data_IF_952942083333
#
_entry.id   IF_952942083333
#
_cell.length_a   1.000
_cell.length_b   1.000
_cell.length_c   1.000
_cell.angle_alpha   90.00
_cell.angle_beta   90.00
_cell.angle_gamma   90.00
#
_symmetry.space_group_name_H-M   'P 1'
#
loop_
_entity.id
_entity.type
_entity.pdbx_description
1 polymer ?
#
# COMPACT_ATOMS: atom_id res chain seq x y z
N UNK A 1 34.57 17.88 -8.90
CA UNK A 1 33.43 16.83 -9.77
C UNK A 1 34.25 15.52 -9.26
N UNK A 2 35.77 15.46 -8.49
CA UNK A 2 35.71 13.65 -8.49
C UNK A 2 35.26 12.93 -7.00
N UNK A 3 34.74 13.39 -6.48
CA UNK A 3 34.25 12.57 -5.38
C UNK A 3 33.38 11.99 -5.77
N UNK A 4 32.30 12.20 -6.28
CA UNK A 4 31.04 11.62 -6.64
C UNK A 4 31.59 10.69 -7.89
N UNK A 5 32.92 10.28 -8.48
CA UNK A 5 32.91 9.20 -9.17
C UNK A 5 33.61 7.98 -8.14
N UNK A 6 33.66 8.33 -6.99
CA UNK A 6 34.36 7.31 -5.81
C UNK A 6 32.71 7.01 -4.93
N UNK A 7 31.92 7.56 -5.17
CA UNK A 7 30.49 6.70 -4.32
C UNK A 7 29.64 5.88 -5.00
N UNK A 8 30.05 6.16 -6.07
CA UNK A 8 29.50 5.52 -7.62
C UNK A 8 29.95 4.08 -7.67
N UNK A 9 31.38 3.77 -7.38
CA UNK A 9 32.22 2.86 -7.32
C UNK A 9 31.46 1.82 -5.88
N UNK A 10 32.01 2.35 -4.74
CA UNK A 10 31.57 1.66 -3.68
C UNK A 10 30.38 1.29 -3.55
N UNK A 11 28.94 1.56 -4.26
CA UNK A 11 28.25 1.24 -4.37
C UNK A 11 27.64 -0.52 -5.38
N UNK A 12 28.68 0.31 -6.25
CA UNK A 12 28.27 -1.34 -7.68
C UNK A 12 28.85 -2.15 -6.51
N UNK A 13 29.69 -2.50 -6.19
CA UNK A 13 30.50 -4.06 -5.71
C UNK A 13 29.95 -4.39 -4.42
N UNK A 14 28.96 -3.77 -3.78
CA UNK A 14 28.43 -3.87 -2.73
C UNK A 14 26.87 -4.74 -3.40
N UNK A 15 26.26 -4.41 -4.29
CA UNK A 15 25.03 -4.52 -4.79
C UNK A 15 25.80 -6.02 -6.08
N UNK A 16 26.94 -5.96 -6.41
CA UNK A 16 27.51 -7.42 -7.13
C UNK A 16 27.46 -8.34 -5.70
N UNK A 17 28.36 -7.99 -4.45
CA UNK A 17 28.31 -9.05 -3.23
C UNK A 17 27.05 -9.56 -3.53
N UNK A 18 25.85 -8.64 -3.29
CA UNK A 18 24.79 -9.24 -2.18
C UNK A 18 23.86 -9.90 -3.56
N UNK A 19 24.39 -9.52 -4.55
CA UNK A 19 23.29 -10.30 -6.19
C UNK A 19 24.18 -11.82 -6.20
N UNK A 20 25.22 -11.63 -5.72
CA UNK A 20 26.15 -13.63 -5.82
C UNK A 20 25.68 -13.97 -4.54
N UNK A 21 25.76 -13.53 -3.28
CA UNK A 21 24.95 -14.18 -2.03
C UNK A 21 23.47 -14.88 -2.52
N UNK A 22 22.49 -13.74 -2.59
CA UNK A 22 21.42 -14.12 -3.41
C UNK A 22 20.99 -15.47 -4.60
N UNK A 23 22.23 -15.67 -5.18
CA UNK A 23 22.56 -16.64 -6.03
C UNK A 23 22.55 -18.03 -5.41
N UNK A 24 23.25 -18.15 -4.43
CA UNK A 24 23.89 -19.25 -3.37
C UNK A 24 22.95 -19.71 -2.29
N UNK A 25 21.81 -19.12 -2.36
CA UNK A 25 20.76 -19.17 -1.46
C UNK A 25 20.63 -18.44 -0.16
N UNK A 26 21.33 -17.34 -0.05
CA UNK A 26 21.79 -16.72 1.64
C UNK A 26 20.34 -15.76 1.14
N UNK A 27 19.68 -15.10 2.60
CA UNK A 27 18.34 -14.60 2.20
C UNK A 27 18.92 -13.21 2.36
N UNK A 28 18.10 -12.06 2.16
CA UNK A 28 18.66 -11.23 2.51
C UNK A 28 18.67 -10.61 3.99
N UNK A 29 18.43 -11.15 4.35
CA UNK A 29 18.48 -10.96 6.25
C UNK A 29 19.76 -11.51 6.52
N UNK A 30 20.36 -12.41 5.93
CA UNK A 30 21.13 -12.98 6.46
C UNK A 30 23.15 -11.83 6.10
N UNK A 31 22.46 -11.30 4.74
CA UNK A 31 23.14 -10.91 4.13
C UNK A 31 23.42 -9.57 4.27
N UNK A 32 22.07 -8.93 4.89
CA UNK A 32 21.98 -7.76 5.59
C UNK A 32 23.00 -7.62 6.77
N UNK A 33 23.18 -8.57 7.57
CA UNK A 33 23.17 -8.91 8.95
C UNK A 33 24.88 -9.34 8.96
N UNK A 34 25.31 -9.43 8.04
CA UNK A 34 26.98 -10.11 7.47
C UNK A 34 27.35 -8.56 7.33
N UNK A 35 26.98 -7.64 6.64
CA UNK A 35 27.63 -6.46 5.55
C UNK A 35 27.37 -5.20 6.86
N UNK A 36 26.60 -5.58 8.29
CA UNK A 36 26.58 -4.62 9.16
C UNK A 36 28.01 -5.00 9.93
N UNK A 37 27.83 -6.35 10.19
CA UNK A 37 28.97 -7.09 10.92
C UNK A 37 30.18 -6.34 10.46
N UNK A 38 30.39 -6.32 9.47
CA UNK A 38 31.66 -5.81 8.27
C UNK A 38 31.89 -4.04 8.77
N UNK A 39 30.76 -3.54 9.28
CA UNK A 39 31.23 -2.02 9.19
C UNK A 39 30.43 -1.40 8.53
N UNK A 40 29.18 -1.87 7.63
CA UNK A 40 28.88 -1.35 5.99
C UNK A 40 27.58 -0.43 6.77
N UNK A 41 27.39 0.82 6.39
CA UNK A 41 26.14 1.36 6.71
C UNK A 41 24.92 0.53 6.31
N UNK A 42 23.52 1.03 7.29
CA UNK A 42 22.57 0.75 7.28
C UNK A 42 21.69 0.73 5.51
N UNK A 43 22.31 2.17 5.08
CA UNK A 43 21.79 2.55 4.25
C UNK A 43 22.11 2.32 3.08
N UNK A 44 23.48 1.69 3.12
CA UNK A 44 24.27 1.61 1.43
C UNK A 44 24.04 -0.24 1.13
N UNK A 45 23.88 -0.73 2.57
CA UNK A 45 23.44 -2.22 2.77
C UNK A 45 21.99 -2.43 2.35
N UNK A 46 20.64 -1.24 2.73
CA UNK A 46 19.65 -1.52 1.99
C UNK A 46 19.55 -1.52 0.54
N UNK A 47 20.15 0.00 0.05
CA UNK A 47 20.43 -0.10 -1.05
C UNK A 47 21.18 -1.18 -2.01
N UNK A 48 21.91 -1.07 -1.91
CA UNK A 48 22.46 -2.49 -2.88
C UNK A 48 21.49 -3.95 -2.44
N UNK A 49 20.81 -4.05 -1.44
CA UNK A 49 19.92 -5.12 -1.43
C UNK A 49 18.26 -4.97 -1.93
N UNK A 50 17.92 -3.37 -2.39
CA UNK A 50 17.09 -3.35 -3.34
C UNK A 50 17.40 -3.34 -4.78
N UNK A 51 18.41 -2.58 -4.98
CA UNK A 51 19.25 -2.88 -5.94
C UNK A 51 20.00 -4.36 -7.09
N UNK A 52 19.96 -5.65 -6.08
CA UNK A 52 20.43 -6.64 -6.32
C UNK A 52 19.34 -7.15 -6.70
N UNK A 53 17.78 -7.25 -6.99
CA UNK A 53 16.87 -7.76 -7.34
C UNK A 53 17.34 -8.92 -8.16
N UNK A 54 17.32 -10.27 -8.51
CA UNK A 54 17.47 -11.13 -8.71
C UNK A 54 16.71 -10.79 -10.54
N UNK A 55 17.76 -10.72 -11.32
CA UNK A 55 17.10 -10.51 -13.09
C UNK A 55 16.77 -12.04 -12.92
N UNK A 56 15.43 -12.11 -13.55
CA UNK A 56 15.07 -12.69 -14.19
C UNK A 56 15.73 -13.88 -15.37
N UNK A 57 15.95 -15.10 -15.14
CA UNK A 57 16.72 -15.30 -16.35
C UNK A 57 15.83 -15.69 -17.42
N UNK A 58 17.12 -15.00 -18.48
CA UNK A 58 16.33 -15.20 -20.06
C UNK A 58 15.24 -16.38 -20.23
N UNK A 59 16.13 -17.25 -19.53
CA UNK A 59 15.14 -19.06 -20.02
C UNK A 59 13.82 -18.73 -19.00
N UNK A 60 13.28 -17.96 -18.43
CA UNK A 60 12.31 -18.12 -17.66
C UNK A 60 11.58 -17.51 -18.01
N UNK A 61 11.42 -15.91 -18.50
CA UNK A 61 10.75 -15.08 -20.00
C UNK A 61 10.53 -16.03 -21.46
N UNK A 62 11.70 -16.70 -21.60
CA UNK A 62 10.97 -17.41 -22.71
C UNK A 62 9.53 -18.37 -22.41
N UNK A 63 10.20 -19.52 -21.39
CA UNK A 63 9.30 -20.13 -20.63
C UNK A 63 7.41 -19.18 -20.93
N UNK A 64 7.43 -18.07 -20.34
CA UNK A 64 6.37 -17.63 -19.69
C UNK A 64 6.17 -17.04 -21.11
N UNK A 65 6.51 -16.18 -22.17
CA UNK A 65 6.48 -16.10 -23.69
C UNK A 65 5.74 -17.69 -24.34
N UNK A 66 6.26 -18.58 -23.94
CA UNK A 66 5.81 -20.20 -24.50
C UNK A 66 4.22 -20.28 -24.06
N UNK A 67 4.44 -19.65 -22.71
CA UNK A 67 3.26 -20.57 -21.76
C UNK A 67 2.24 -19.14 -22.71
N UNK A 68 1.81 -18.41 -22.58
CA UNK A 68 1.27 -16.93 -22.92
C UNK A 68 0.64 -17.25 -24.69
N UNK A 69 1.38 -17.79 -25.55
CA UNK A 69 1.18 -18.78 -26.67
C UNK A 69 0.03 -19.51 -26.24
N UNK A 70 0.48 -20.50 -25.74
CA UNK A 70 -0.61 -21.87 -25.58
C UNK A 70 -1.61 -21.86 -24.99
N UNK A 71 -1.71 -20.62 -23.85
CA UNK A 71 -2.86 -20.18 -23.37
C UNK A 71 -3.79 -19.66 -24.52
N UNK A 72 -3.25 -18.49 -25.11
CA UNK A 72 -4.25 -17.76 -26.50
C UNK A 72 -4.51 -18.95 -27.33
N UNK A 73 -3.64 -19.86 -27.64
CA UNK A 73 -4.39 -20.92 -28.64
C UNK A 73 -5.10 -21.72 -27.92
N UNK A 74 -5.68 -21.91 -26.93
CA UNK A 74 -6.31 -22.85 -26.02
C UNK A 74 -7.21 -21.80 -25.73
N UNK A 75 -7.47 -20.98 -25.67
CA UNK A 75 -8.81 -19.62 -25.61
C UNK A 75 -9.20 -19.57 -27.14
N UNK A 76 -8.62 -19.81 -28.68
CA UNK A 76 -9.02 -19.79 -29.31
C UNK A 76 -9.71 -20.65 -30.06
N UNK A 77 -9.04 -21.72 -29.66
CA UNK A 77 -10.28 -23.52 -29.57
C UNK A 77 -11.42 -23.60 -28.74
N UNK A 78 -11.58 -22.98 -27.91
CA UNK A 78 -12.47 -23.10 -26.83
C UNK A 78 -13.42 -22.02 -27.60
N UNK A 79 -12.97 -21.17 -28.17
CA UNK A 79 -14.35 -19.91 -28.78
C UNK A 79 -14.74 -20.30 -29.83
N UNK A 80 -13.86 -21.44 -30.41
CA UNK A 80 -14.35 -22.05 -32.09
C UNK A 80 -15.41 -23.41 -31.65
N UNK A 81 -15.06 -23.88 -30.49
CA UNK A 81 -15.98 -25.20 -29.59
C UNK A 81 -17.16 -24.40 -29.56
N UNK A 82 -16.97 -23.20 -29.06
CA UNK A 82 -18.56 -22.91 -27.98
C UNK A 82 -19.18 -21.81 -29.04
N UNK A 83 -18.64 -21.74 -30.76
CA UNK A 83 -19.70 -21.14 -31.55
C UNK A 83 -20.37 -22.11 -31.85
N UNK A 84 -22.00 -22.61 -31.21
CA UNK A 84 -23.04 -23.18 -31.57
C UNK A 84 -23.40 -22.08 -32.89
N UNK A 85 -23.76 -22.82 -34.19
CA UNK A 85 -24.50 -22.44 -34.76
C UNK A 85 -25.61 -21.65 -34.67
N UNK A 86 -25.65 -20.75 -34.26
CA UNK A 86 -27.24 -19.77 -33.60
C UNK A 86 -27.47 -19.53 -35.12
N UNK A 87 -28.29 -20.78 -35.40
CA UNK A 87 -29.64 -20.57 -35.85
C UNK A 87 -30.17 -18.95 -35.47
N UNK A 88 -30.02 -18.03 -36.31
CA UNK A 88 -31.26 -16.37 -36.46
C UNK A 88 -32.73 -17.11 -35.94
N UNK A 89 -33.19 -16.89 -35.16
CA UNK A 89 -33.95 -17.26 -34.90
C UNK A 89 -34.55 -16.15 -34.88
N UNK A 90 -34.55 -14.95 -35.24
CA UNK A 90 -35.59 -13.51 -35.29
C UNK A 90 -36.41 -13.43 -34.27
N UNK A 91 -36.20 -12.60 -33.08
CA UNK A 91 -37.69 -12.43 -32.37
C UNK A 91 -38.22 -11.34 -32.53
N UNK A 92 -39.27 -11.46 -33.07
CA UNK A 92 -40.21 -10.20 -33.58
C UNK A 92 -40.81 -9.75 -32.23
N UNK A 93 -39.91 -8.93 -31.56
CA UNK A 93 -40.61 -8.12 -30.08
C UNK A 93 -40.59 -6.78 -30.31
N UNK A 94 -42.06 -6.59 -30.06
CA UNK A 94 -42.92 -5.37 -30.43
C UNK A 94 -42.18 -4.62 -28.70
N UNK A 95 -41.42 -3.56 -29.22
CA UNK A 95 -40.79 -2.56 -28.28
C UNK A 95 -41.86 -1.43 -27.72
N UNK A 96 -42.57 -1.85 -26.88
CA UNK A 96 -43.16 -0.34 -25.83
C UNK A 96 -42.73 0.13 -25.72
N UNK A 97 -42.27 1.30 -25.95
CA UNK A 97 -41.73 2.60 -25.42
C UNK A 97 -42.31 3.21 -23.63
N UNK A 98 -41.46 3.07 -22.79
CA UNK A 98 -41.42 3.40 -21.34
C UNK A 98 -41.81 5.29 -21.39
N UNK A 99 -42.66 5.73 -20.59
CA UNK A 99 -43.10 6.87 -20.50
C UNK A 99 -42.21 7.74 -20.16
N UNK A 100 -41.63 8.89 -20.65
CA UNK A 100 -40.90 9.79 -20.24
C UNK A 100 -41.28 10.38 -18.95
N UNK A 101 -40.52 10.18 -18.05
CA UNK A 101 -40.30 10.53 -17.03
C UNK A 101 -39.75 12.02 -16.56
N UNK A 102 -40.39 13.31 -16.67
CA UNK A 102 -39.57 14.79 -16.13
C UNK A 102 -38.85 14.43 -15.26
N UNK A 103 -38.04 14.63 -15.67
CA UNK A 103 -37.12 15.03 -14.22
C UNK A 103 -36.62 16.55 -13.68
N UNK A 104 -36.90 17.02 -12.72
CA UNK A 104 -37.37 18.90 -13.18
C UNK A 104 -35.75 19.26 -12.58
N UNK A 105 -35.67 20.30 -13.46
CA UNK A 105 -34.98 21.27 -13.88
C UNK A 105 -33.66 21.58 -12.41
N UNK A 106 -32.99 20.86 -12.02
CA UNK A 106 -32.15 21.66 -11.43
C UNK A 106 -31.68 22.79 -11.28
N UNK A 107 -31.53 23.88 -10.57
CA UNK A 107 -31.45 25.14 -10.30
C UNK A 107 -28.96 25.23 -10.39
N UNK A 108 -29.49 25.81 -11.91
CA UNK A 108 -27.70 26.05 -11.92
C UNK A 108 -27.48 27.27 -10.85
N UNK A 109 -26.72 26.38 -9.84
CA UNK A 109 -25.87 27.94 -8.98
C UNK A 109 -24.56 28.28 -9.88
N UNK A 110 -24.78 29.18 -9.78
CA UNK A 110 -23.99 30.51 -10.86
C UNK A 110 -22.62 30.58 -10.25
N UNK A 111 -21.26 30.16 -10.80
CA UNK A 111 -20.12 29.89 -10.60
C UNK A 111 -19.32 31.19 -10.36
N UNK A 112 -19.70 31.81 -9.46
CA UNK A 112 -18.99 32.96 -8.82
C UNK A 112 -17.53 32.44 -9.15
N UNK A 113 -17.37 33.53 -10.10
CA UNK A 113 -15.63 33.77 -10.81
C UNK A 113 -14.85 34.60 -9.25
N UNK A 114 -14.13 33.93 -8.71
CA UNK A 114 -13.51 34.51 -7.63
C UNK A 114 -12.29 34.83 -8.31
N UNK A 115 -12.52 36.14 -8.51
CA UNK A 115 -11.52 37.29 -8.84
C UNK A 115 -9.92 36.65 -8.45
N UNK A 116 -9.23 36.09 -8.73
CA UNK A 116 -7.66 35.77 -8.05
C UNK A 116 -6.93 37.04 -8.16
N UNK A 117 -7.02 38.46 -8.79
CA UNK A 117 -5.98 39.02 -9.18
C UNK A 117 -6.37 39.92 -8.34
N UNK A 118 -7.40 40.21 -6.52
CA UNK A 118 -7.31 40.89 -5.56
C UNK A 118 -7.01 40.37 -4.28
N UNK A 119 -6.43 39.33 -4.33
CA UNK A 119 -5.68 38.75 -2.89
C UNK A 119 -4.63 39.50 -2.63
N UNK A 120 -4.49 39.95 -1.73
CA UNK A 120 -3.74 41.45 -1.47
C UNK A 120 -2.43 40.37 -1.16
N UNK A 121 -1.13 40.70 -1.72
CA UNK A 121 0.08 39.69 -1.24
C UNK A 121 0.13 40.33 -0.09
N UNK A 122 0.54 39.50 0.96
CA UNK A 122 1.01 40.07 2.33
C UNK A 122 2.68 40.60 2.37
N UNK A 123 2.73 41.64 2.80
CA UNK A 123 4.27 41.77 2.30
C UNK A 123 5.54 40.99 2.98
N UNK A 124 6.35 40.73 2.24
CA UNK A 124 7.21 39.70 2.58
C UNK A 124 7.88 39.71 4.09
N UNK A 125 7.53 39.32 5.18
CA UNK A 125 8.15 39.13 6.56
C UNK A 125 8.85 38.39 5.96
N UNK A 126 10.33 38.37 6.92
CA UNK A 126 11.30 37.50 6.79
C UNK A 126 10.76 36.32 7.73
N UNK A 127 11.05 35.15 6.89
CA UNK A 127 10.51 33.88 6.98
C UNK A 127 12.00 33.64 8.00
N UNK A 128 11.71 33.21 9.36
CA UNK A 128 12.23 33.15 10.52
C UNK A 128 13.13 32.07 9.55
N UNK A 129 14.77 31.61 10.05
CA UNK A 129 15.55 30.70 8.98
C UNK A 129 15.11 29.26 9.96
N UNK A 130 13.76 28.29 9.66
CA UNK A 130 13.88 27.51 10.50
C UNK A 130 14.61 26.49 10.68
N UNK A 131 15.20 26.24 11.35
CA UNK A 131 16.54 24.85 11.84
C UNK A 131 15.38 23.98 11.38
N UNK A 132 15.73 22.85 10.42
CA UNK A 132 15.43 21.58 10.15
C UNK A 132 15.71 21.09 11.45
N UNK A 133 15.04 19.81 12.20
CA UNK A 133 15.20 18.70 12.78
C UNK A 133 15.21 17.78 12.27
N UNK A 134 15.45 17.48 10.95
CA UNK A 134 15.52 16.30 10.12
C UNK A 134 16.04 14.90 10.39
N UNK A 135 16.69 14.77 11.29
CA UNK A 135 17.19 13.60 11.43
C UNK A 135 16.40 12.69 12.30
N UNK A 136 15.59 13.18 13.23
CA UNK A 136 14.84 12.01 14.64
C UNK A 136 13.65 11.61 13.49
N UNK A 137 12.94 11.47 12.77
CA UNK A 137 11.99 11.54 12.27
C UNK A 137 12.37 10.07 10.83
N UNK A 138 13.57 10.04 10.78
CA UNK A 138 13.71 9.00 10.02
C UNK A 138 14.34 7.51 10.61
N UNK A 139 14.88 7.78 11.75
CA UNK A 139 14.82 6.77 12.65
C UNK A 139 13.83 5.81 13.09
N UNK A 140 12.65 6.65 13.33
CA UNK A 140 11.29 6.52 14.15
C UNK A 140 10.97 5.23 12.77
N UNK A 141 10.75 5.75 11.78
CA UNK A 141 10.17 4.89 10.67
C UNK A 141 10.76 3.38 10.07
N UNK A 142 12.13 3.44 10.45
CA UNK A 142 13.11 2.00 10.53
C UNK A 142 13.10 1.04 11.59
N UNK A 143 12.24 1.85 13.01
CA UNK A 143 12.39 0.98 13.91
C UNK A 143 11.18 0.26 13.78
N UNK A 144 9.79 1.02 13.48
CA UNK A 144 8.28 0.43 13.13
C UNK A 144 8.35 -0.78 12.14
N UNK A 145 8.82 -0.50 10.67
CA UNK A 145 9.48 -2.03 9.72
C UNK A 145 9.77 -3.19 10.67
N UNK A 146 10.73 -3.17 11.59
CA UNK A 146 11.31 -3.97 11.88
C UNK A 146 10.46 -4.95 13.22
N UNK A 147 9.46 -3.97 13.92
CA UNK A 147 8.31 -4.16 14.85
C UNK A 147 7.46 -5.11 14.01
N UNK A 148 7.10 -4.64 13.02
CA UNK A 148 6.04 -4.99 11.90
C UNK A 148 6.40 -6.28 11.47
N UNK A 149 7.82 -6.66 10.99
CA UNK A 149 8.07 -8.19 11.03
C UNK A 149 8.34 -8.88 12.77
N UNK A 150 8.44 -8.57 13.35
CA UNK A 150 8.68 -8.80 14.81
C UNK A 150 6.47 -9.68 14.76
N UNK A 151 5.83 -8.84 14.50
CA UNK A 151 4.78 -9.16 15.11
C UNK A 151 3.85 -10.25 13.99
N UNK A 152 4.41 -10.81 12.81
CA UNK A 152 4.34 -11.57 12.32
C UNK A 152 4.29 -13.19 13.27
N UNK A 153 5.43 -13.16 14.14
CA UNK A 153 5.69 -14.54 15.14
C UNK A 153 5.71 -14.10 16.01
N UNK A 154 5.33 -12.63 16.70
CA UNK A 154 6.02 -12.89 17.85
C UNK A 154 5.28 -11.57 18.55
N UNK A 155 3.69 -11.28 17.94
CA UNK A 155 2.58 -10.40 18.28
C UNK A 155 3.02 -9.72 19.66
N UNK A 156 3.15 -10.66 20.93
CA UNK A 156 2.94 -9.82 22.04
C UNK A 156 4.30 -9.24 22.58
N UNK A 157 5.28 -9.53 22.15
CA UNK A 157 6.71 -9.17 21.86
C UNK A 157 6.56 -7.57 21.12
N UNK A 158 5.97 -7.76 19.70
CA UNK A 158 5.58 -6.87 18.94
C UNK A 158 5.02 -5.19 19.52
N UNK A 159 4.08 -5.55 20.28
CA UNK A 159 3.33 -4.88 21.34
C UNK A 159 3.89 -4.15 22.45
N UNK A 160 4.45 -4.65 23.10
CA UNK A 160 5.94 -4.18 23.90
C UNK A 160 6.67 -3.30 23.21
N UNK A 161 6.88 -3.31 21.94
CA UNK A 161 8.09 -2.59 21.42
C UNK A 161 7.29 -1.35 20.67
N UNK A 162 6.21 -1.51 20.62
CA UNK A 162 4.93 -0.53 19.87
C UNK A 162 5.21 0.62 21.71
N UNK A 163 5.35 0.00 22.66
CA UNK A 163 4.79 0.49 23.86
C UNK A 163 5.96 1.12 24.31
N UNK A 164 7.08 0.96 23.81
CA UNK A 164 7.99 1.95 23.94
C UNK A 164 8.51 2.85 23.38
N UNK A 165 8.07 3.27 22.22
CA UNK A 165 8.29 4.48 21.13
C UNK A 165 8.24 5.34 21.98
N UNK A 166 8.83 7.01 21.22
CA UNK A 166 8.80 7.80 22.08
C UNK A 166 7.81 8.90 21.76
N UNK A 167 7.22 8.99 20.91
CA UNK A 167 5.96 9.90 20.66
C UNK A 167 4.78 8.82 20.70
N UNK A 168 3.33 9.86 20.98
CA UNK A 168 2.22 8.82 20.90
C UNK A 168 2.06 8.84 19.45
N UNK A 169 2.15 9.43 18.99
CA UNK A 169 2.32 9.19 16.99
C UNK A 169 2.62 8.38 16.38
N UNK A 170 4.45 8.08 16.88
CA UNK A 170 4.88 6.70 16.66
C UNK A 170 4.21 5.20 17.37
N UNK A 171 3.66 5.53 18.65
CA UNK A 171 3.22 4.53 19.44
C UNK A 171 1.70 4.26 18.26
N UNK A 172 1.13 4.49 17.73
CA UNK A 172 -0.37 4.44 17.28
C UNK A 172 0.00 4.42 15.87
N UNK A 173 1.25 4.75 15.41
CA UNK A 173 1.67 4.09 13.68
C UNK A 173 1.86 2.94 13.97
N UNK A 174 2.42 2.19 15.28
CA UNK A 174 3.29 1.25 15.02
C UNK A 174 1.98 0.19 15.36
N UNK A 175 0.84 0.42 16.15
CA UNK A 175 0.04 -0.10 16.43
C UNK A 175 -0.66 -0.38 15.54
N UNK A 176 -1.44 0.60 14.19
CA UNK A 176 -1.57 0.58 13.01
C UNK A 176 -1.34 -0.51 12.64
N UNK A 177 0.49 -0.82 11.88
CA UNK A 177 0.75 -1.51 11.12
C UNK A 177 0.75 -3.06 12.07
N UNK A 178 1.33 -3.17 13.32
CA UNK A 178 1.08 -4.45 13.76
C UNK A 178 -0.28 -4.96 13.64
N UNK A 179 -1.20 -4.25 13.92
CA UNK A 179 -2.76 -4.93 14.14
C UNK A 179 -2.54 -5.74 12.57
N UNK A 180 -2.36 -4.85 11.85
CA UNK A 180 -2.68 -5.21 10.19
C UNK A 180 -1.75 -6.67 9.66
N UNK A 181 -0.55 -6.33 10.17
CA UNK A 181 0.12 -7.65 10.14
C UNK A 181 0.29 -9.30 10.42
N UNK A 182 -0.28 -8.63 12.25
CA UNK A 182 -0.52 -10.21 12.64
C UNK A 182 -1.98 -10.77 12.84
N UNK A 183 -2.82 -9.70 12.12
CA UNK A 183 -4.12 -10.10 11.47
C UNK A 183 -5.24 -9.94 13.10
N UNK A 184 -4.75 -9.18 13.80
CA UNK A 184 -5.22 -8.88 15.27
C UNK A 184 -6.02 -7.42 15.60
N UNK A 185 -7.11 -7.81 15.41
CA UNK A 185 -7.98 -6.32 15.65
C UNK A 185 -7.81 -5.50 17.17
N UNK A 186 -7.58 -6.71 17.64
CA UNK A 186 -7.46 -6.33 19.47
C UNK A 186 -6.63 -5.05 19.66
N UNK A 187 -5.54 -5.39 18.80
CA UNK A 187 -3.95 -4.37 19.08
C UNK A 187 -4.90 -2.59 18.80
N UNK A 188 -5.83 -2.46 17.80
CA UNK A 188 -6.51 -1.26 17.39
C UNK A 188 -6.56 -0.18 18.56
N UNK A 189 -7.39 -1.33 19.23
CA UNK A 189 -7.69 -0.13 21.24
C UNK A 189 -6.74 -0.03 22.19
N UNK A 190 -5.13 -0.33 21.10
CA UNK A 190 -4.14 0.73 22.12
C UNK A 190 -3.73 1.92 21.43
N UNK A 191 -4.58 2.13 20.45
CA UNK A 191 -4.47 3.50 19.53
C UNK A 191 -5.33 4.76 20.76
N UNK A 192 -4.21 5.48 20.99
CA UNK A 192 -4.58 6.66 21.94
C UNK A 192 -5.64 7.65 20.86
N UNK A 193 -5.02 7.87 19.56
CA UNK A 193 -6.25 8.52 18.82
C UNK A 193 -7.36 8.15 18.22
N UNK A 194 -7.78 8.68 18.31
CA UNK A 194 -9.66 8.25 18.21
C UNK A 194 -9.98 7.75 16.89
N UNK A 195 -9.61 8.90 15.46
CA UNK A 195 -9.48 8.81 14.44
C UNK A 195 -8.39 7.90 13.70
N UNK A 196 -7.52 7.79 14.08
CA UNK A 196 -6.22 6.68 14.14
C UNK A 196 -7.12 4.81 14.33
N UNK A 197 -7.65 4.90 15.57
CA UNK A 197 -7.94 3.89 15.99
C UNK A 197 -9.36 3.33 15.30
N UNK A 198 -9.94 4.16 15.03
CA UNK A 198 -11.28 3.75 14.43
C UNK A 198 -11.25 3.60 12.79
N UNK A 199 -9.89 4.24 12.57
CA UNK A 199 -9.76 3.72 10.81
C UNK A 199 -9.27 2.34 11.01
N UNK A 200 -7.87 2.17 12.08
CA UNK A 200 -7.66 0.60 11.97
C UNK A 200 -8.83 -0.34 12.47
N UNK A 201 -9.86 -0.63 12.93
CA UNK A 201 -11.16 -0.93 13.08
C UNK A 201 -11.99 -0.99 11.24
N UNK A 202 -12.00 -0.06 11.00
CA UNK A 202 -12.19 0.00 9.75
C UNK A 202 -11.69 -0.97 8.82
N UNK A 203 -10.57 -1.09 8.94
CA UNK A 203 -9.79 -1.83 7.62
C UNK A 203 -10.01 -2.99 7.89
N UNK A 204 -10.01 -3.71 9.42
CA UNK A 204 -10.55 -4.65 9.21
C UNK A 204 -11.95 -4.91 8.81
N UNK A 205 -12.88 -4.32 9.07
CA UNK A 205 -14.48 -4.31 8.85
C UNK A 205 -14.38 -4.61 7.26
N UNK A 206 -13.19 -4.33 6.26
CA UNK A 206 -13.41 -3.88 4.73
C UNK A 206 -13.01 -5.56 4.53
N UNK A 207 -11.86 -5.79 5.71
CA UNK A 207 -11.30 -7.39 5.27
C UNK A 207 -12.89 -8.69 5.83
N UNK A 208 -13.54 -8.26 6.47
CA UNK A 208 -14.96 -8.82 6.70
C UNK A 208 -14.76 -9.44 8.33
N UNK A 209 -14.18 -8.92 8.69
CA UNK A 209 -14.35 -9.17 9.94
C UNK A 209 -15.45 -8.16 10.96
N UNK A 210 -16.22 -8.67 11.70
CA UNK A 210 -17.31 -8.06 12.82
C UNK A 210 -16.18 -6.81 14.06
N UNK A 211 -16.08 -5.33 13.07
CA UNK A 211 -14.85 -4.87 14.02
C UNK A 211 -16.02 -3.59 13.94
N UNK A 212 -16.74 -3.17 13.40
CA UNK A 212 -17.74 -2.12 13.21
C UNK A 212 -18.12 -1.20 14.60
N UNK A 213 -18.25 -2.83 15.47
CA UNK A 213 -18.95 -1.65 16.82
C UNK A 213 -17.99 -0.97 17.77
N UNK A 214 -16.60 -1.18 17.93
CA UNK A 214 -15.21 -1.09 18.37
C UNK A 214 -14.76 0.72 17.90
N UNK A 215 -15.61 1.35 16.94
CA UNK A 215 -15.70 2.51 15.64
C UNK A 215 -16.38 3.67 17.11
N UNK A 216 -16.04 4.74 17.68
CA UNK A 216 -16.31 5.28 18.45
C UNK A 216 -17.11 7.06 17.25
N UNK A 217 -16.51 6.84 16.19
CA UNK A 217 -17.33 7.79 15.37
C UNK A 217 -18.42 7.31 14.20
N UNK A 218 -19.49 8.02 14.65
CA UNK A 218 -20.28 7.79 14.54
C UNK A 218 -20.75 7.69 12.79
N UNK A 219 -20.13 8.63 12.28
CA UNK A 219 -20.07 8.91 10.84
C UNK A 219 -19.35 7.35 10.22
N UNK A 220 -17.66 7.39 10.56
CA UNK A 220 -17.10 6.42 10.37
C UNK A 220 -17.97 5.28 10.61
N UNK A 221 -18.59 4.86 11.74
CA UNK A 221 -19.45 3.36 12.17
C UNK A 221 -20.47 3.19 10.98
N UNK A 222 -21.16 4.61 10.87
CA UNK A 222 -22.30 4.06 9.68
C UNK A 222 -22.07 3.74 8.42
N UNK A 223 -20.57 4.05 7.93
CA UNK A 223 -19.83 3.93 6.57
C UNK A 223 -19.53 2.50 6.90
N UNK A 224 -19.01 2.17 8.29
CA UNK A 224 -18.74 0.45 7.98
C UNK A 224 -19.41 -0.57 7.91
N UNK A 225 -21.02 -0.29 8.85
CA UNK A 225 -22.01 -1.01 8.77
C UNK A 225 -22.65 -0.79 7.46
N UNK A 226 -22.91 0.08 6.89
CA UNK A 226 -23.40 -0.42 5.55
C UNK A 226 -22.18 -1.21 4.20
N UNK A 227 -20.61 -1.04 4.69
CA UNK A 227 -20.04 -1.20 3.71
C UNK A 227 -20.44 -2.85 3.53
N UNK A 228 -20.37 -3.73 4.84
CA UNK A 228 -20.32 -4.74 5.39
C UNK A 228 -21.89 -5.42 4.90
N UNK A 229 -22.85 -4.46 4.77
CA UNK A 229 -24.19 -4.82 4.51
C UNK A 229 -24.17 -4.93 2.94
N UNK A 230 -23.49 -4.05 2.22
CA UNK A 230 -22.94 -4.42 0.40
C UNK A 230 -22.40 -5.66 0.45
N UNK A 231 -21.65 -6.14 0.97
CA UNK A 231 -20.57 -7.46 0.48
C UNK A 231 -20.93 -8.57 1.07
N UNK A 232 -22.17 -8.63 1.91
CA UNK A 232 -23.05 -9.81 2.44
C UNK A 232 -23.54 -10.87 0.92
N UNK A 233 -23.92 -9.63 0.37
CA UNK A 233 -24.91 -9.70 -0.92
C UNK A 233 -24.18 -10.34 -2.22
N UNK A 234 -22.45 -10.54 -2.02
CA UNK A 234 -21.81 -10.94 -3.09
C UNK A 234 -21.50 -12.68 -2.68
N UNK A 235 -21.01 -13.42 -1.94
CA UNK A 235 -21.35 -14.39 -1.34
C UNK A 235 -22.07 -15.44 -1.15
#
# INVERSE_FOLDING_TARGET
MQITRLENMVNTSLTKYVKDQLKTGYSKKEIKQSLLRQGHSKTDVNTAIKQAKPGIPLAWIAILLVAAVIIVLSILVYIKIQAPEKEILVPKEEIKMPEKEEIPAEEIIEKEEIDLEKIPVPPAEKIPEIKIEETQEFEASMKIEEIKEISLTEPDRAEALCSDLNTKMEKDNCYVQIAGAAAKPALCAKISEQTVRDQCYFNFAVQGRKTCDNIKDEEIKKSCKNFLSLNITMT
#
